data_IF_637547599749
#
_entry.id   IF_637547599749
#
_cell.length_a   1.000
_cell.length_b   1.000
_cell.length_c   1.000
_cell.angle_alpha   90.00
_cell.angle_beta   90.00
_cell.angle_gamma   90.00
#
_symmetry.space_group_name_H-M   'P 1'
#
loop_
_entity.id
_entity.type
_entity.pdbx_description
1 polymer ?
#
# COMPACT_ATOMS: atom_id res chain seq x y z
N UNK A 1 0.51 -3.91 -25.13
CA UNK A 1 -0.26 -4.46 -24.30
C UNK A 1 0.78 -5.75 -23.56
N UNK A 2 0.66 -4.68 -22.37
CA UNK A 2 1.64 -5.47 -20.97
C UNK A 2 1.18 -6.61 -20.69
N UNK A 3 1.47 -7.98 -20.85
CA UNK A 3 0.79 -9.17 -20.11
C UNK A 3 1.57 -9.49 -19.28
N UNK A 4 0.85 -8.73 -17.92
CA UNK A 4 1.37 -9.46 -16.69
C UNK A 4 2.97 -8.87 -15.94
N UNK A 5 3.08 -7.46 -15.17
CA UNK A 5 3.82 -7.09 -14.44
C UNK A 5 3.16 -7.82 -13.05
N UNK A 6 4.09 -8.24 -12.20
CA UNK A 6 3.81 -8.96 -10.93
C UNK A 6 5.14 -8.18 -10.04
N UNK A 7 4.84 -7.05 -9.77
CA UNK A 7 6.28 -6.74 -8.62
C UNK A 7 5.28 -6.63 -7.18
N UNK A 8 6.13 -7.33 -6.52
CA UNK A 8 5.96 -7.87 -5.14
C UNK A 8 6.99 -7.08 -4.24
N UNK A 9 6.11 -6.21 -3.01
CA UNK A 9 6.87 -4.99 -2.59
C UNK A 9 6.76 -5.66 -0.95
N UNK A 10 7.59 -6.02 -0.27
CA UNK A 10 7.59 -6.12 1.21
C UNK A 10 8.18 -5.62 2.06
N UNK A 11 8.09 -4.69 2.67
CA UNK A 11 8.68 -3.19 3.20
C UNK A 11 8.28 -3.70 5.04
N UNK A 12 9.66 -3.21 5.43
CA UNK A 12 9.23 -3.70 7.11
C UNK A 12 10.07 -1.98 7.48
N UNK A 13 9.65 -1.71 8.99
CA UNK A 13 10.70 -0.73 9.91
C UNK A 13 9.75 0.28 9.93
N UNK A 14 10.23 1.40 10.08
CA UNK A 14 9.33 2.87 10.01
C UNK A 14 9.79 4.05 9.41
N UNK A 15 8.57 5.03 9.47
CA UNK A 15 8.37 6.19 8.78
C UNK A 15 7.69 7.23 9.77
N UNK A 16 8.26 8.61 9.29
CA UNK A 16 7.53 9.45 9.81
C UNK A 16 6.17 9.61 8.71
N UNK A 17 6.85 9.78 7.59
CA UNK A 17 5.81 10.09 6.55
C UNK A 17 6.16 8.66 4.67
N UNK A 18 5.14 8.46 4.66
CA UNK A 18 5.62 7.85 3.17
C UNK A 18 4.66 7.90 1.91
N UNK A 19 5.51 7.78 0.67
CA UNK A 19 3.79 7.35 -0.10
C UNK A 19 4.25 6.00 -0.75
N UNK A 20 3.17 5.34 -0.83
CA UNK A 20 2.95 4.21 -1.52
C UNK A 20 1.93 4.45 -2.98
N UNK A 21 2.22 3.58 -3.99
CA UNK A 21 1.78 3.97 -5.58
C UNK A 21 1.99 2.64 -5.97
N UNK A 22 0.33 2.54 -6.23
CA UNK A 22 0.09 1.50 -7.58
C UNK A 22 -0.35 1.58 -8.81
N UNK A 23 0.56 1.86 -9.60
CA UNK A 23 0.43 2.57 -11.06
C UNK A 23 0.20 1.62 -12.44
N UNK A 24 0.66 0.11 -11.94
CA UNK A 24 0.38 -1.04 -13.18
C UNK A 24 -0.62 -1.64 -12.28
N UNK A 25 -1.39 -2.32 -13.23
CA UNK A 25 -2.73 -3.71 -13.13
C UNK A 25 -2.07 -4.60 -12.09
N UNK A 26 -1.31 -4.76 -11.77
CA UNK A 26 -0.67 -6.25 -11.08
C UNK A 26 0.23 -6.29 -9.89
N UNK A 27 -0.04 -5.12 -9.17
CA UNK A 27 1.33 -5.24 -7.80
C UNK A 27 0.52 -5.54 -6.91
N UNK A 28 1.36 -5.58 -5.76
CA UNK A 28 0.80 -6.43 -4.24
C UNK A 28 2.05 -5.44 -3.33
N UNK A 29 1.62 -5.31 -2.67
CA UNK A 29 2.14 -4.17 -1.24
C UNK A 29 2.14 -4.45 0.44
N UNK A 30 3.29 -5.49 0.69
CA UNK A 30 2.57 -5.87 1.70
C UNK A 30 3.93 -5.63 2.82
N UNK A 31 3.17 -4.28 3.60
CA UNK A 31 3.87 -3.33 4.39
C UNK A 31 3.50 -3.70 5.67
N UNK A 32 2.46 -4.26 5.74
CA UNK A 32 1.87 -5.04 7.35
C UNK A 32 3.16 -3.89 8.55
N UNK A 33 4.49 -4.76 8.47
CA UNK A 33 5.35 -4.56 9.51
C UNK A 33 5.98 -3.39 9.42
N UNK A 34 5.40 -2.30 8.11
CA UNK A 34 6.21 -0.81 7.84
C UNK A 34 5.53 0.36 9.01
N UNK A 35 5.48 0.70 9.79
CA UNK A 35 5.25 1.56 10.66
C UNK A 35 5.23 2.78 9.90
N UNK A 36 4.08 3.50 9.42
CA UNK A 36 4.07 4.62 8.53
C UNK A 36 3.06 5.85 9.57
N UNK A 37 3.61 7.00 10.03
CA UNK A 37 3.14 7.53 10.64
C UNK A 37 1.62 8.01 9.81
N UNK A 38 2.45 9.29 8.66
CA UNK A 38 1.18 9.23 7.81
C UNK A 38 1.59 8.96 6.65
N UNK A 39 0.53 8.15 5.84
CA UNK A 39 0.37 7.62 4.66
C UNK A 39 -0.19 8.27 3.72
N UNK A 40 0.36 8.36 2.43
CA UNK A 40 -0.29 8.80 1.21
C UNK A 40 -0.12 8.05 0.12
N UNK A 41 -1.38 7.47 -0.09
CA UNK A 41 -1.54 6.15 -1.16
C UNK A 41 -2.51 6.11 -2.37
N UNK A 42 -1.73 5.67 -3.27
CA UNK A 42 -2.36 5.89 -4.60
C UNK A 42 -2.65 4.16 -5.34
N UNK A 43 -3.75 4.08 -5.49
CA UNK A 43 -3.98 2.54 -5.86
C UNK A 43 -4.84 2.32 -6.94
N UNK A 44 -4.06 1.88 -7.98
CA UNK A 44 -4.90 1.69 -9.54
C UNK A 44 -4.92 -0.09 -9.79
N UNK A 45 -4.37 -0.55 -9.20
CA UNK A 45 -4.23 -2.11 -9.44
C UNK A 45 -5.55 -2.87 -9.09
N UNK A 46 -5.65 -4.23 -9.57
CA UNK A 46 -6.80 -4.98 -9.14
C UNK A 46 -6.62 -5.90 -7.64
N UNK A 47 -5.30 -5.77 -6.90
CA UNK A 47 -4.73 -6.16 -5.95
C UNK A 47 -5.00 -5.88 -4.33
N UNK A 48 -4.11 -6.06 -3.32
CA UNK A 48 -4.06 -5.66 -2.59
C UNK A 48 -3.01 -4.72 -1.86
N UNK A 49 -3.13 -3.81 -1.33
CA UNK A 49 -2.04 -3.02 -0.93
C UNK A 49 -2.30 -3.19 0.52
N UNK A 50 -1.80 -4.01 1.56
CA UNK A 50 -1.20 -4.05 3.20
C UNK A 50 -0.22 -3.10 3.62
N UNK A 51 -0.91 -2.01 4.53
CA UNK A 51 -0.03 -1.10 4.89
C UNK A 51 -0.46 -0.46 6.32
N UNK A 52 0.22 0.08 7.38
CA UNK A 52 0.19 0.08 8.67
C UNK A 52 0.66 1.39 9.04
N UNK A 53 -1.02 2.56 8.65
CA UNK A 53 -0.51 3.99 9.34
C UNK A 53 -1.42 3.68 10.46
N UNK A 54 -0.16 4.52 11.49
CA UNK A 54 -0.36 4.83 12.74
C UNK A 54 -1.10 6.23 13.21
N UNK A 55 -1.13 7.37 12.08
CA UNK A 55 -1.69 8.41 12.75
C UNK A 55 -2.63 8.96 11.38
N UNK A 56 -2.19 8.84 9.99
CA UNK A 56 -3.32 9.33 8.83
C UNK A 56 -3.26 7.79 7.41
N UNK A 57 -4.16 8.02 6.81
CA UNK A 57 -4.21 7.35 5.74
C UNK A 57 -4.89 8.27 4.51
N UNK A 58 -4.17 8.54 3.38
CA UNK A 58 -4.73 9.49 2.63
C UNK A 58 -4.63 9.65 1.20
N UNK A 59 -5.37 8.97 0.47
CA UNK A 59 -5.16 8.68 -1.07
C UNK A 59 -6.53 8.56 -1.50
N UNK A 60 -6.36 7.82 -2.88
CA UNK A 60 -7.30 7.72 -3.66
C UNK A 60 -7.28 5.91 -4.53
N UNK A 61 -8.26 5.61 -4.59
CA UNK A 61 -8.33 4.06 -5.22
C UNK A 61 -9.17 4.77 -6.70
N UNK A 62 -8.51 4.13 -7.81
CA UNK A 62 -9.31 4.24 -8.91
C UNK A 62 -9.27 3.01 -9.99
N UNK A 63 -9.46 1.93 -9.20
CA UNK A 63 -9.60 0.66 -9.97
C UNK A 63 -9.99 -0.37 -8.77
N UNK A 64 -10.68 -1.67 -9.13
CA UNK A 64 -11.24 -2.88 -8.25
C UNK A 64 -10.37 -3.36 -6.96
N UNK A 65 -9.29 -2.75 -6.80
CA UNK A 65 -8.00 -3.44 -5.64
C UNK A 65 -8.55 -3.02 -4.31
N UNK A 66 -8.18 -3.11 -3.57
CA UNK A 66 -7.82 -2.89 -1.86
C UNK A 66 -6.99 -2.12 -1.19
N UNK A 67 -6.92 -0.92 -0.61
CA UNK A 67 -6.02 -0.89 0.61
C UNK A 67 -6.35 -1.10 2.07
N UNK A 68 -5.82 -2.19 2.58
CA UNK A 68 -6.14 -2.99 3.56
C UNK A 68 -5.06 -1.76 5.00
N UNK A 69 -5.47 -1.22 5.94
CA UNK A 69 -4.89 -0.72 6.95
C UNK A 69 -4.90 -1.80 8.19
N UNK A 70 -3.39 -2.20 8.74
CA UNK A 70 -3.35 -3.23 9.77
C UNK A 70 -2.68 -2.49 10.41
N UNK A 71 -4.00 -1.85 11.01
CA UNK A 71 -3.65 -1.33 13.03
C UNK A 71 -3.85 -2.25 13.92
N UNK A 72 -2.82 -3.37 14.27
CA UNK A 72 -2.87 -4.10 14.88
C UNK A 72 -2.64 -3.21 16.29
N UNK A 73 -2.86 -3.31 17.62
CA UNK A 73 -2.92 -2.91 19.04
C UNK A 73 -1.18 -3.63 19.24
N UNK A 74 -0.51 -2.75 19.26
CA UNK A 74 0.84 -3.35 19.86
C UNK A 74 1.02 -3.21 21.35
#
# INVERSE_FOLDING_TARGET
MSLFSFSNFLLTGSAVKAQIGSYSDNSIVEAADFLIQDLIVFHRSTNKIIVNPRVSIIGEIRSLGDVISENNLQ
#
